data_IF_159534091316
#
_entry.id   IF_159534091316
#
_cell.length_a   1.000
_cell.length_b   1.000
_cell.length_c   1.000
_cell.angle_alpha   90.00
_cell.angle_beta   90.00
_cell.angle_gamma   90.00
#
_symmetry.space_group_name_H-M   'P 1'
#
loop_
_entity.id
_entity.type
_entity.pdbx_description
1 polymer ?
#
# COMPACT_ATOMS: atom_id res chain seq x y z
N UNK A 1 -2.57 -0.15 -23.73
CA UNK A 1 -1.10 0.66 -22.49
C UNK A 1 -0.12 -0.24 -22.98
N UNK A 2 0.90 0.74 -22.99
CA UNK A 2 2.56 0.56 -23.10
C UNK A 2 3.08 -0.05 -21.78
N UNK A 3 3.76 -0.82 -21.72
CA UNK A 3 4.47 -1.31 -19.92
C UNK A 3 4.88 -0.14 -19.53
N UNK A 4 5.54 0.89 -19.86
CA UNK A 4 5.81 2.35 -19.26
C UNK A 4 4.25 2.81 -18.48
N UNK A 5 3.60 2.73 -19.29
CA UNK A 5 2.16 3.02 -18.95
C UNK A 5 1.27 2.55 -18.14
N UNK A 6 1.67 1.18 -17.89
CA UNK A 6 1.37 0.23 -16.97
C UNK A 6 2.02 0.53 -15.44
N UNK A 7 3.27 0.52 -15.97
CA UNK A 7 4.12 0.73 -14.48
C UNK A 7 4.04 2.34 -13.69
N UNK A 8 3.47 3.03 -14.42
CA UNK A 8 3.10 4.64 -14.03
C UNK A 8 1.78 4.44 -13.37
N UNK A 9 0.65 3.54 -13.98
CA UNK A 9 -0.49 3.25 -13.46
C UNK A 9 -0.05 2.81 -11.96
N UNK A 10 0.46 2.06 -11.88
CA UNK A 10 0.82 1.09 -10.55
C UNK A 10 1.08 1.88 -9.57
N UNK A 11 2.35 2.76 -9.92
CA UNK A 11 3.15 3.43 -9.29
C UNK A 11 2.04 4.82 -8.32
N UNK A 12 1.02 4.79 -9.36
CA UNK A 12 0.01 6.13 -8.87
C UNK A 12 -0.79 5.53 -7.52
N UNK A 13 -0.75 4.11 -8.21
CA UNK A 13 -1.76 3.26 -6.91
C UNK A 13 -1.01 2.92 -5.60
N UNK A 14 0.32 2.30 -5.48
CA UNK A 14 1.36 2.53 -4.55
C UNK A 14 1.39 3.82 -4.08
N UNK A 15 1.83 4.87 -4.63
CA UNK A 15 1.86 6.31 -3.84
C UNK A 15 0.80 6.77 -3.38
N UNK A 16 -0.61 6.26 -4.02
CA UNK A 16 -1.93 6.62 -2.99
C UNK A 16 -1.96 6.06 -2.01
N UNK A 17 -2.09 4.53 -2.08
CA UNK A 17 -1.99 4.33 -0.88
C UNK A 17 -1.32 4.15 0.21
N UNK A 18 0.12 4.38 0.23
CA UNK A 18 1.11 5.31 0.91
C UNK A 18 0.97 6.30 1.69
N UNK A 19 0.49 7.60 0.79
CA UNK A 19 -0.38 8.47 1.39
C UNK A 19 -1.21 8.30 2.45
N UNK A 20 -2.15 7.58 1.99
CA UNK A 20 -3.31 7.17 2.83
C UNK A 20 -2.67 6.40 4.63
N UNK A 21 -1.65 5.58 4.24
CA UNK A 21 -1.42 5.10 5.57
C UNK A 21 -0.17 5.84 6.05
N UNK A 22 0.23 6.69 5.55
CA UNK A 22 0.67 7.76 6.35
C UNK A 22 0.33 8.87 7.00
N UNK A 23 -1.07 8.91 6.29
CA UNK A 23 -2.22 10.17 7.03
C UNK A 23 -2.75 9.38 8.70
N UNK A 24 -2.97 8.12 8.28
CA UNK A 24 -3.45 7.33 9.48
C UNK A 24 -2.24 7.14 11.18
N UNK A 25 -0.91 6.72 10.37
CA UNK A 25 0.67 7.22 11.28
C UNK A 25 0.28 7.81 11.66
N UNK A 26 0.29 9.57 10.98
CA UNK A 26 0.23 10.74 11.68
C UNK A 26 -1.28 10.69 12.59
N UNK A 27 -2.04 10.54 12.56
CA UNK A 27 -2.60 10.08 13.43
C UNK A 27 -2.29 9.27 14.85
N UNK A 28 -1.83 8.46 14.94
CA UNK A 28 -1.21 7.82 15.85
C UNK A 28 -0.28 8.48 16.95
N UNK A 29 0.59 9.19 15.98
CA UNK A 29 1.54 10.08 16.49
C UNK A 29 1.31 11.25 16.70
N UNK A 30 0.15 11.55 16.65
CA UNK A 30 -1.03 12.71 17.63
C UNK A 30 -1.58 12.35 18.57
N UNK A 31 -1.69 10.56 18.57
CA UNK A 31 -2.12 10.32 19.60
C UNK A 31 -4.27 10.35 19.67
N UNK A 32 -4.27 10.42 18.13
CA UNK A 32 -6.18 10.62 17.72
C UNK A 32 -6.07 9.26 17.20
N UNK A 33 -7.32 8.72 17.25
CA UNK A 33 -7.92 7.27 16.70
C UNK A 33 -7.36 7.18 15.51
N UNK A 34 -6.46 5.92 14.88
CA UNK A 34 -6.16 5.98 13.47
C UNK A 34 -6.97 4.23 13.48
N UNK A 35 -7.27 3.84 12.20
CA UNK A 35 -7.86 2.49 11.48
C UNK A 35 -7.00 1.21 12.34
N UNK A 36 -5.75 1.08 12.61
CA UNK A 36 -5.07 0.54 12.90
C UNK A 36 -3.76 0.54 13.84
N UNK A 37 -3.25 -0.38 14.37
CA UNK A 37 -2.06 -0.13 15.37
C UNK A 37 -0.67 0.57 14.65
N UNK A 38 -0.06 1.52 15.29
CA UNK A 38 0.96 2.19 14.80
C UNK A 38 1.93 0.90 13.64
N UNK A 39 2.17 -0.27 14.23
CA UNK A 39 3.30 -1.19 14.07
C UNK A 39 2.79 -1.63 12.83
N UNK A 40 0.86 -2.13 12.42
CA UNK A 40 0.72 -2.41 11.14
C UNK A 40 0.87 -1.27 10.26
N UNK A 41 0.46 -0.15 10.30
CA UNK A 41 0.57 0.98 9.52
C UNK A 41 1.88 0.69 8.96
N UNK A 42 3.06 0.93 9.50
CA UNK A 42 4.48 1.08 9.65
C UNK A 42 4.82 -0.15 8.54
N UNK A 43 4.47 -0.99 9.03
CA UNK A 43 4.80 -2.35 8.46
C UNK A 43 4.15 -2.31 6.80
N UNK A 44 3.05 -1.72 6.65
CA UNK A 44 2.48 -1.66 5.29
C UNK A 44 3.10 -0.72 4.60
N UNK A 45 3.22 0.64 5.19
CA UNK A 45 3.89 1.94 4.82
C UNK A 45 5.28 1.49 4.28
N UNK A 46 6.16 0.70 5.14
CA UNK A 46 7.80 0.29 4.58
C UNK A 46 7.25 -1.03 3.11
N UNK A 47 6.31 -1.52 3.22
CA UNK A 47 6.11 -2.89 1.91
C UNK A 47 5.55 -2.01 0.96
N UNK A 48 4.95 -0.96 0.78
CA UNK A 48 4.61 0.37 -0.05
C UNK A 48 5.37 0.80 -0.75
N UNK A 49 6.54 1.51 0.25
CA UNK A 49 7.81 1.45 -0.16
C UNK A 49 8.58 1.28 -1.03
N UNK A 50 8.97 -0.59 -0.24
CA UNK A 50 9.39 -0.86 -1.25
C UNK A 50 9.23 -1.74 -2.33
N UNK A 51 7.60 -2.06 -2.59
CA UNK A 51 7.58 -2.01 -4.35
C UNK A 51 7.61 -0.86 -4.64
N UNK A 52 7.20 0.30 -4.55
CA UNK A 52 7.66 1.40 -5.11
C UNK A 52 9.32 1.34 -5.86
N UNK A 53 10.30 1.13 -4.61
CA UNK A 53 11.61 1.13 -5.40
C UNK A 53 11.88 0.42 -6.09
N UNK A 54 11.00 -0.97 -5.74
CA UNK A 54 11.45 -2.20 -7.28
C UNK A 54 10.70 -1.87 -8.46
N UNK A 55 10.20 -0.92 -8.29
CA UNK A 55 9.81 -0.50 -9.77
C UNK A 55 10.24 0.87 -10.26
N UNK A 56 11.38 1.35 -9.40
CA UNK A 56 12.38 2.29 -9.96
C UNK A 56 13.72 1.73 -10.59
N UNK A 57 13.69 0.19 -9.72
CA UNK A 57 14.89 -0.32 -10.31
C UNK A 57 14.57 -1.46 -11.35
N UNK A 58 13.73 -1.44 -12.26
CA UNK A 58 13.10 -2.08 -12.75
C UNK A 58 13.13 -3.79 -12.16
N UNK A 59 13.05 -4.21 -10.93
CA UNK A 59 13.45 -5.32 -9.96
C UNK A 59 12.05 -5.75 -10.14
N UNK A 60 11.67 -7.31 -9.26
CA UNK A 60 10.79 -7.94 -9.03
C UNK A 60 11.28 -8.23 -7.87
N UNK A 61 9.65 -7.65 -6.73
CA UNK A 61 9.88 -8.05 -5.50
C UNK A 61 8.81 -8.74 -5.30
N UNK A 62 8.80 -10.10 -4.25
CA UNK A 62 7.34 -10.87 -4.13
C UNK A 62 6.52 -9.66 -3.15
N UNK A 63 4.64 -9.86 -3.32
CA UNK A 63 3.88 -9.32 -2.71
C UNK A 63 4.07 -9.51 -1.34
N UNK A 64 3.92 -8.85 -0.44
CA UNK A 64 3.83 -9.41 0.87
C UNK A 64 3.03 -9.72 1.75
N UNK A 65 1.64 -9.75 0.83
CA UNK A 65 0.37 -10.04 1.49
C UNK A 65 -0.59 -8.85 2.48
N UNK A 66 -0.40 -7.80 1.79
CA UNK A 66 -0.62 -6.60 3.21
C UNK A 66 -2.54 -7.01 2.92
N UNK A 67 -2.84 -7.49 2.10
CA UNK A 67 -4.32 -7.75 1.86
C UNK A 67 -4.83 -9.02 3.38
N UNK A 68 -3.75 -9.63 4.15
CA UNK A 68 -4.39 -10.05 5.37
C UNK A 68 -4.55 -9.86 6.25
N UNK A 69 -3.68 -8.39 6.64
CA UNK A 69 -3.30 -7.54 7.49
C UNK A 69 -4.72 -6.29 7.44
N UNK A 70 -5.15 -6.35 6.16
CA UNK A 70 -6.34 -5.07 5.86
C UNK A 70 -7.66 -5.83 6.30
N UNK A 71 -7.33 -7.16 5.93
CA UNK A 71 -9.16 -7.50 5.99
C UNK A 71 -9.42 -8.11 7.37
N UNK A 72 -7.99 -8.62 8.12
CA UNK A 72 -8.26 -9.23 9.49
C UNK A 72 -8.90 -8.01 10.04
N UNK A 73 -8.42 -6.86 10.11
CA UNK A 73 -7.82 -5.65 10.88
C UNK A 73 -9.10 -4.68 10.88
N UNK A 74 -9.07 -4.34 9.62
CA UNK A 74 -9.55 -2.95 9.42
C UNK A 74 -11.25 -3.17 9.01
N UNK A 75 -12.04 -1.98 9.53
CA UNK A 75 -13.79 -2.14 8.80
C UNK A 75 -13.46 -2.31 7.47
N UNK A 76 -14.49 -2.81 6.95
CA UNK A 76 -15.39 -3.78 5.52
C UNK A 76 -14.71 -2.63 4.75
N UNK A 77 -15.69 -1.42 4.95
CA UNK A 77 -16.19 -0.58 4.02
C UNK A 77 -14.63 0.36 3.82
N UNK A 78 -14.00 0.44 4.79
CA UNK A 78 -12.84 1.45 4.23
C UNK A 78 -12.04 1.35 3.26
N UNK A 79 -11.99 2.79 2.71
CA UNK A 79 -11.84 3.13 1.43
C UNK A 79 -9.94 2.94 1.13
N UNK A 80 -9.49 3.25 2.27
CA UNK A 80 -8.00 2.94 1.88
C UNK A 80 -7.15 1.31 2.17
N UNK A 81 -8.18 0.66 2.44
CA UNK A 81 -8.26 -0.61 2.80
C UNK A 81 -8.28 -1.36 1.29
N UNK A 82 -9.18 -1.03 0.72
CA UNK A 82 -9.40 -1.45 -0.71
C UNK A 82 -8.34 -1.18 -1.65
N UNK A 83 -7.78 0.42 -1.40
CA UNK A 83 -6.98 1.01 -1.86
C UNK A 83 -5.45 0.01 -1.87
N UNK A 84 -5.29 -0.45 -0.99
CA UNK A 84 -4.16 -1.24 -0.52
C UNK A 84 -4.37 -2.43 -1.09
N UNK A 85 -5.14 -2.73 -1.26
CA UNK A 85 -5.12 -4.60 -1.61
C UNK A 85 -5.16 -4.43 -3.21
N UNK A 86 -6.07 -3.22 -4.01
CA UNK A 86 -5.41 -2.97 -5.60
C UNK A 86 -4.75 -2.75 -5.88
N UNK A 87 -3.64 -1.40 -5.00
CA UNK A 87 -2.13 -1.29 -5.55
C UNK A 87 -1.35 -2.87 -5.44
N UNK A 88 -1.25 -3.50 -4.34
CA UNK A 88 -0.79 -5.02 -4.23
C UNK A 88 -0.86 -5.33 -5.47
N UNK A 89 -2.32 -5.86 -5.58
CA UNK A 89 -2.72 -6.47 -6.93
C UNK A 89 -2.30 -6.13 -8.14
N UNK A 90 -2.65 -5.04 -8.45
CA UNK A 90 -1.83 -4.50 -9.28
C UNK A 90 -0.72 -4.84 -9.52
N UNK A 91 0.50 -4.58 -8.63
CA UNK A 91 1.79 -4.57 -8.84
C UNK A 91 1.91 -6.25 -8.88
N UNK A 92 1.46 -7.13 -8.19
CA UNK A 92 1.75 -8.60 -8.84
C UNK A 92 1.24 -8.87 -10.10
N UNK A 93 0.68 -8.31 -10.77
CA UNK A 93 -0.06 -8.46 -12.56
C UNK A 93 0.95 -7.73 -13.47
N UNK A 94 2.07 -7.27 -13.27
CA UNK A 94 2.70 -5.94 -13.37
C UNK A 94 4.02 -7.50 -14.70
N UNK A 95 3.54 -8.23 -15.67
CA UNK A 95 4.25 -8.70 -16.15
C UNK A 95 5.03 -8.52 -17.50
#
# INVERSE_FOLDING_TARGET
>A
MSTNQQVERVRSLLQEARSGVHAELAKCEAGQPAIDIERNLRWIASSLDEMIAALDRSERQPVPGLWHVVSDTWPHDDPLGSKIIDAEYSYERLR
#
